data_IF_301861000118
#
_entry.id   IF_301861000118
#
_cell.length_a   1.000
_cell.length_b   1.000
_cell.length_c   1.000
_cell.angle_alpha   90.00
_cell.angle_beta   90.00
_cell.angle_gamma   90.00
#
_symmetry.space_group_name_H-M   'P 1'
#
loop_
_entity.id
_entity.type
_entity.pdbx_description
1 polymer ?
#
# COMPACT_ATOMS: atom_id res chain seq x y z
N UNK A 1 6.05 4.05 -16.70
CA UNK A 1 4.49 4.50 -17.28
C UNK A 1 5.08 4.70 -18.79
N UNK A 2 5.43 5.86 -19.16
CA UNK A 2 5.37 6.56 -20.05
C UNK A 2 5.89 5.92 -21.31
N UNK A 3 7.06 4.83 -21.52
CA UNK A 3 7.49 4.38 -22.38
C UNK A 3 6.57 3.44 -23.00
N UNK A 4 6.22 2.54 -22.08
CA UNK A 4 4.97 1.50 -22.49
C UNK A 4 3.65 1.97 -23.21
N UNK A 5 3.55 3.29 -22.67
CA UNK A 5 1.92 3.80 -23.10
C UNK A 5 1.95 4.55 -24.29
N UNK A 6 3.46 4.84 -24.40
CA UNK A 6 3.64 5.51 -25.88
C UNK A 6 3.80 4.02 -26.78
N UNK A 7 4.62 3.14 -26.41
CA UNK A 7 4.16 2.04 -27.70
C UNK A 7 2.51 1.59 -27.54
N UNK A 8 1.74 1.50 -26.73
CA UNK A 8 0.60 1.35 -26.82
C UNK A 8 -0.45 2.05 -27.83
N UNK A 9 -0.29 3.39 -27.37
CA UNK A 9 -1.02 4.16 -28.09
C UNK A 9 -0.20 4.47 -30.16
N UNK A 10 1.04 3.91 -30.33
CA UNK A 10 1.31 3.88 -31.49
C UNK A 10 0.80 2.91 -31.90
N UNK A 11 0.26 1.57 -31.04
CA UNK A 11 -0.73 0.55 -31.97
C UNK A 11 -2.17 0.83 -31.59
N UNK A 12 -2.62 1.80 -31.12
CA UNK A 12 -4.26 1.77 -30.76
C UNK A 12 -4.54 1.62 -29.37
N UNK A 13 -3.69 0.71 -28.61
CA UNK A 13 -3.83 -0.19 -27.64
C UNK A 13 -4.40 0.47 -26.54
N UNK A 14 -5.58 0.61 -25.64
CA UNK A 14 -5.26 1.52 -24.34
C UNK A 14 -4.88 0.46 -23.36
N UNK A 15 -4.58 1.78 -22.55
CA UNK A 15 -3.87 1.54 -20.91
C UNK A 15 -4.34 1.99 -20.16
N UNK A 16 -4.61 1.46 -19.06
CA UNK A 16 -4.99 1.09 -17.75
C UNK A 16 -4.07 1.05 -16.82
N UNK A 17 -4.34 2.00 -15.89
CA UNK A 17 -3.20 2.01 -15.01
C UNK A 17 -4.05 1.79 -13.49
N UNK A 18 -3.95 0.35 -13.14
CA UNK A 18 -4.01 0.03 -11.91
C UNK A 18 -3.61 1.13 -10.34
N UNK A 19 -3.62 1.99 -10.36
CA UNK A 19 -3.00 2.69 -9.29
C UNK A 19 -3.89 2.97 -7.88
N UNK A 20 -4.09 1.39 -6.95
CA UNK A 20 -4.59 1.11 -5.78
C UNK A 20 -4.24 2.32 -4.68
N UNK A 21 -2.15 2.45 -4.78
CA UNK A 21 -1.84 3.06 -4.28
C UNK A 21 -1.12 4.09 -5.18
N UNK A 22 -1.57 4.89 -6.06
CA UNK A 22 -0.71 6.11 -7.22
C UNK A 22 -0.45 7.10 -6.23
N UNK A 23 -0.86 7.27 -5.18
CA UNK A 23 -0.78 8.29 -4.39
C UNK A 23 0.33 8.63 -3.61
N UNK A 24 1.09 7.21 -3.04
CA UNK A 24 2.01 6.72 -2.85
C UNK A 24 3.16 6.74 -3.60
N UNK A 25 2.89 6.46 -4.88
CA UNK A 25 3.58 6.21 -5.40
C UNK A 25 4.02 7.32 -6.15
N UNK A 26 3.90 8.33 -6.44
CA UNK A 26 3.35 10.54 -6.84
C UNK A 26 4.02 11.29 -5.48
N UNK A 27 4.08 10.47 -4.22
CA UNK A 27 4.83 10.90 -3.15
C UNK A 27 6.24 10.80 -3.43
N UNK A 28 6.48 9.42 -3.21
CA UNK A 28 7.58 8.57 -3.20
C UNK A 28 8.82 9.09 -4.60
N UNK A 29 7.82 9.23 -5.60
CA UNK A 29 8.42 9.99 -6.64
C UNK A 29 9.05 11.66 -6.59
N UNK A 30 8.33 12.36 -5.43
CA UNK A 30 8.07 14.04 -5.64
C UNK A 30 7.25 14.43 -7.02
N UNK A 31 6.50 13.29 -7.59
CA UNK A 31 5.62 14.24 -8.94
C UNK A 31 4.60 14.67 -8.19
N UNK A 32 3.45 15.26 -9.33
CA UNK A 32 2.28 15.27 -9.63
C UNK A 32 2.05 13.93 -10.04
N UNK A 33 0.37 13.28 -9.30
CA UNK A 33 -0.49 12.42 -9.66
C UNK A 33 -0.42 12.50 -11.51
N UNK A 34 -0.90 13.46 -11.60
CA UNK A 34 -1.19 13.70 -12.97
C UNK A 34 -0.79 13.30 -13.90
N UNK A 35 1.29 13.78 -13.68
CA UNK A 35 2.11 12.97 -14.45
C UNK A 35 2.60 11.56 -14.43
N UNK A 36 2.03 10.94 -13.52
CA UNK A 36 1.75 9.17 -13.65
C UNK A 36 0.56 8.95 -14.73
N UNK A 37 -0.55 9.94 -14.56
CA UNK A 37 -1.62 9.32 -15.14
C UNK A 37 -2.06 9.98 -16.73
N UNK A 38 -1.09 11.43 -16.98
CA UNK A 38 -1.32 11.84 -18.28
C UNK A 38 -1.35 11.01 -19.56
N UNK A 39 -0.07 9.77 -19.35
CA UNK A 39 0.15 9.17 -20.30
C UNK A 39 -0.91 7.91 -20.66
N UNK A 40 -1.41 7.35 -19.60
CA UNK A 40 -2.59 6.63 -19.62
C UNK A 40 -4.43 6.76 -20.25
N UNK A 41 -4.67 5.61 -20.84
CA UNK A 41 -6.36 6.06 -21.06
C UNK A 41 -7.31 6.27 -20.12
N UNK A 42 -7.05 5.55 -19.29
CA UNK A 42 -7.82 5.32 -17.61
C UNK A 42 -6.77 4.68 -16.39
N UNK A 43 -7.61 5.64 -15.59
CA UNK A 43 -6.81 4.96 -13.79
C UNK A 43 -7.81 4.46 -13.30
N UNK A 44 -7.28 3.51 -12.51
CA UNK A 44 -8.39 3.32 -11.05
C UNK A 44 -7.14 4.01 -9.89
N UNK A 45 -7.96 4.31 -8.51
CA UNK A 45 -7.22 4.58 -7.22
C UNK A 45 -8.23 4.37 -6.30
N UNK A 46 -7.43 3.85 -5.52
CA UNK A 46 -8.56 3.44 -4.05
C UNK A 46 -8.24 4.24 -3.02
N UNK A 47 -10.00 4.84 -2.43
CA UNK A 47 -9.77 5.40 -0.97
C UNK A 47 -9.50 5.04 0.16
N UNK A 48 -10.31 3.67 -0.12
CA UNK A 48 -10.25 3.16 1.19
C UNK A 48 -8.69 2.07 1.60
N UNK A 49 -7.60 2.76 1.54
CA UNK A 49 -6.42 1.74 1.76
C UNK A 49 -5.44 3.51 2.90
N UNK A 50 -4.69 4.10 2.06
CA UNK A 50 -3.84 4.75 2.86
C UNK A 50 -4.47 6.21 3.12
N UNK A 51 -5.36 6.49 2.05
CA UNK A 51 -6.48 7.67 1.99
C UNK A 51 -7.58 7.57 3.35
N UNK A 52 -7.59 6.50 3.42
CA UNK A 52 -8.50 5.96 5.05
C UNK A 52 -9.73 6.48 4.90
N UNK A 53 -10.32 6.32 3.70
CA UNK A 53 -12.04 6.03 3.43
C UNK A 53 -12.19 4.66 3.89
N UNK A 54 -13.65 4.30 4.87
CA UNK A 54 -13.91 3.55 5.04
C UNK A 54 -14.86 2.34 3.93
N UNK A 55 -14.90 2.85 2.62
CA UNK A 55 -15.09 2.01 1.19
C UNK A 55 -15.13 2.89 0.36
N UNK A 56 -14.54 2.24 -0.93
CA UNK A 56 -14.39 2.32 -2.28
C UNK A 56 -12.75 3.00 -2.94
N UNK A 57 -13.32 3.32 -4.31
CA UNK A 57 -12.48 3.08 -5.33
C UNK A 57 -12.59 4.13 -6.19
N UNK A 58 -12.24 5.01 -7.55
CA UNK A 58 -12.78 5.90 -8.31
C UNK A 58 -12.22 5.34 -9.88
N UNK A 59 -12.32 5.25 -10.72
CA UNK A 59 -12.11 5.33 -11.77
C UNK A 59 -12.10 6.79 -12.89
N UNK A 60 -11.28 6.79 -13.31
CA UNK A 60 -11.06 7.67 -14.34
C UNK A 60 -10.38 7.96 -15.59
N UNK A 61 -11.15 8.52 -16.61
CA UNK A 61 -10.68 8.16 -18.10
C UNK A 61 -11.69 8.84 -18.60
N UNK A 62 -11.80 9.29 -20.04
CA UNK A 62 -12.27 9.55 -20.91
C UNK A 62 -14.20 9.15 -20.61
N UNK A 63 -14.75 10.47 -21.53
CA UNK A 63 -16.05 10.23 -21.20
C UNK A 63 -16.96 8.94 -21.24
N UNK A 64 -16.56 8.88 -23.03
CA UNK A 64 -16.76 7.55 -23.40
C UNK A 64 -16.81 6.10 -22.78
N UNK A 65 -15.30 6.50 -22.52
CA UNK A 65 -15.27 4.76 -21.39
C UNK A 65 -15.38 5.16 -20.10
N UNK A 66 -16.05 6.14 -19.08
CA UNK A 66 -16.56 6.08 -17.73
C UNK A 66 -18.24 5.81 -18.12
N UNK A 67 -19.15 6.43 -19.36
CA UNK A 67 -20.60 6.04 -19.71
C UNK A 67 -20.34 4.25 -20.02
N UNK A 68 -19.85 3.49 -20.41
CA UNK A 68 -19.51 2.30 -20.62
C UNK A 68 -19.06 1.60 -19.33
N UNK A 69 -18.62 2.26 -18.32
CA UNK A 69 -18.10 1.66 -17.17
C UNK A 69 -18.95 2.03 -16.08
N UNK A 70 -19.84 3.07 -16.12
CA UNK A 70 -20.97 2.82 -15.43
C UNK A 70 -22.26 1.92 -15.65
N UNK A 71 -22.37 1.59 -17.23
CA UNK A 71 -23.23 0.39 -17.52
C UNK A 71 -23.07 -0.55 -17.06
N UNK A 72 -21.41 -0.99 -17.38
CA UNK A 72 -20.85 -2.24 -16.36
C UNK A 72 -20.84 -2.05 -14.61
N UNK A 73 -20.28 -1.01 -13.96
CA UNK A 73 -21.30 -1.43 -12.59
C UNK A 73 -22.47 -1.26 -12.11
N UNK A 74 -23.19 -1.44 -13.15
CA UNK A 74 -24.26 -1.31 -12.86
C UNK A 74 -24.93 -2.89 -13.10
N UNK A 75 -24.58 -3.54 -14.18
CA UNK A 75 -24.32 -5.07 -14.33
C UNK A 75 -23.86 -5.73 -13.01
N UNK A 76 -22.73 -5.48 -12.98
CA UNK A 76 -21.88 -6.23 -11.61
C UNK A 76 -22.71 -6.01 -10.00
N UNK A 77 -23.14 -4.89 -10.11
CA UNK A 77 -24.09 -4.86 -8.71
C UNK A 77 -23.83 -3.36 -8.46
N UNK A 78 -22.19 -2.66 -8.51
CA UNK A 78 -22.22 -1.86 -8.20
C UNK A 78 -22.70 -0.35 -7.85
N UNK A 79 -24.27 -0.19 -8.43
CA UNK A 79 -25.02 0.86 -8.64
C UNK A 79 -25.58 1.13 -7.35
N UNK A 80 -24.95 1.48 -6.50
CA UNK A 80 -25.73 1.80 -4.92
C UNK A 80 -26.10 3.14 -5.06
N UNK A 81 -27.60 2.68 -4.03
CA UNK A 81 -28.78 4.34 -3.67
C UNK A 81 -27.54 5.20 -2.73
N UNK A 82 -28.08 5.12 -1.69
CA UNK A 82 -27.94 6.23 -0.82
C UNK A 82 -26.25 6.25 -0.58
N UNK A 83 -25.26 6.50 -1.57
CA UNK A 83 -23.87 6.56 -1.50
C UNK A 83 -23.42 7.19 -1.57
N UNK A 84 -23.98 8.35 -0.93
CA UNK A 84 -23.41 9.67 -1.00
C UNK A 84 -22.61 9.58 0.63
N UNK A 85 -23.40 8.98 1.43
CA UNK A 85 -22.51 9.17 2.62
C UNK A 85 -20.83 8.18 2.96
N UNK A 86 -20.73 7.64 2.02
CA UNK A 86 -19.04 6.90 1.68
C UNK A 86 -18.49 7.81 0.52
N UNK A 87 -19.28 8.55 0.13
CA UNK A 87 -18.59 9.89 -0.81
C UNK A 87 -18.16 10.87 -0.07
N UNK A 88 -18.98 11.27 1.13
CA UNK A 88 -18.29 12.39 1.97
C UNK A 88 -16.99 12.09 2.42
N UNK A 89 -16.74 10.84 2.91
CA UNK A 89 -15.76 9.99 3.66
C UNK A 89 -14.55 10.03 2.31
N UNK A 90 -15.26 9.95 0.84
CA UNK A 90 -14.27 9.73 -0.04
C UNK A 90 -13.75 11.22 -0.04
N UNK A 91 -14.23 11.97 -0.32
CA UNK A 91 -13.91 13.89 -0.73
C UNK A 91 -12.89 13.89 0.72
N UNK A 92 -12.90 13.87 2.03
CA UNK A 92 -12.21 14.13 2.95
C UNK A 92 -10.62 13.40 2.58
N UNK A 93 -10.62 12.00 2.21
CA UNK A 93 -9.79 11.07 1.73
C UNK A 93 -9.04 11.54 0.70
N UNK A 94 -9.77 12.40 -0.47
CA UNK A 94 -8.63 12.45 -1.44
C UNK A 94 -8.14 14.53 -1.23
N UNK A 95 -8.87 15.10 -0.85
CA UNK A 95 -8.38 16.15 -0.52
C UNK A 95 -7.57 17.05 0.76
N UNK A 96 -7.27 15.73 1.69
CA UNK A 96 -6.73 16.17 2.65
C UNK A 96 -5.93 15.11 3.25
N UNK A 97 -6.23 14.24 2.89
CA UNK A 97 -5.43 12.31 3.38
C UNK A 97 -3.92 12.76 2.34
N UNK A 98 -3.88 13.02 1.08
CA UNK A 98 -2.55 12.73 0.37
C UNK A 98 -1.80 12.69 1.15
N UNK A 99 -1.13 14.10 1.30
CA UNK A 99 -0.22 14.41 1.92
C UNK A 99 0.50 14.16 3.04
N UNK A 100 -0.37 13.39 4.10
CA UNK A 100 0.05 12.73 5.12
C UNK A 100 0.59 11.16 5.03
N UNK A 101 0.59 10.55 3.40
CA UNK A 101 1.16 9.84 3.35
C UNK A 101 2.40 9.85 3.28
N UNK A 102 3.44 11.15 3.58
CA UNK A 102 4.78 10.87 3.88
C UNK A 102 4.96 10.35 5.37
N UNK A 103 4.33 10.44 6.41
CA UNK A 103 4.02 9.74 7.39
C UNK A 103 4.37 8.02 7.73
N UNK A 104 3.75 7.99 6.88
CA UNK A 104 3.49 6.49 6.61
C UNK A 104 4.85 6.00 5.90
N UNK A 105 5.63 6.68 4.51
CA UNK A 105 6.95 6.20 4.08
C UNK A 105 7.93 6.72 5.51
N UNK A 106 8.04 7.27 6.10
CA UNK A 106 8.90 7.94 7.36
C UNK A 106 8.94 6.30 8.32
N UNK A 107 7.54 6.10 8.49
CA UNK A 107 7.56 5.16 9.76
C UNK A 107 7.80 3.73 8.90
N UNK A 108 7.21 3.42 8.17
CA UNK A 108 8.02 2.40 7.14
C UNK A 108 9.33 1.86 6.89
N UNK A 109 9.88 3.19 6.47
CA UNK A 109 11.65 3.57 7.00
C UNK A 109 12.61 3.64 8.28
N UNK A 110 11.91 3.90 8.67
CA UNK A 110 12.00 3.49 10.19
C UNK A 110 12.07 2.34 10.75
N UNK A 111 11.18 1.68 10.67
CA UNK A 111 10.75 0.07 10.92
C UNK A 111 11.84 -1.05 10.46
N UNK A 112 12.15 -0.41 8.71
CA UNK A 112 12.78 -1.17 7.69
C UNK A 112 14.28 -0.82 8.45
N UNK A 113 15.02 0.34 8.81
CA UNK A 113 16.39 0.28 9.43
C UNK A 113 16.28 -0.15 10.51
N UNK A 114 15.96 -0.38 11.57
CA UNK A 114 15.58 -1.15 12.62
C UNK A 114 15.68 -2.77 12.69
N UNK A 115 14.89 -2.89 12.06
CA UNK A 115 14.89 -4.20 11.80
C UNK A 115 15.65 -4.75 10.55
N UNK A 116 16.41 -4.30 10.19
CA UNK A 116 17.59 -4.33 9.10
C UNK A 116 19.05 -4.70 10.08
N UNK A 117 18.98 -4.28 11.36
CA UNK A 117 20.15 -4.21 12.37
C UNK A 117 20.06 -5.73 13.11
N UNK A 118 18.85 -6.31 12.96
CA UNK A 118 18.34 -7.88 13.87
C UNK A 118 18.73 -8.78 13.31
N UNK A 119 19.95 -9.80 13.85
CA UNK A 119 20.27 -10.91 13.31
C UNK A 119 19.40 -11.85 12.95
N UNK A 120 19.48 -12.67 11.61
CA UNK A 120 18.15 -13.63 11.39
C UNK A 120 17.46 -12.86 10.18
N UNK A 121 17.00 -11.36 10.82
CA UNK A 121 16.16 -10.78 9.61
C UNK A 121 17.24 -9.91 8.21
N UNK A 122 16.80 -10.60 7.14
CA UNK A 122 17.36 -10.11 5.74
C UNK A 122 16.54 -9.28 4.89
N UNK A 123 16.86 -7.83 5.17
CA UNK A 123 15.73 -6.85 4.20
C UNK A 123 16.55 -6.38 3.54
N UNK A 124 15.96 -5.31 2.33
CA UNK A 124 16.90 -4.52 1.92
C UNK A 124 16.46 -2.87 2.09
N UNK A 125 16.82 -2.40 3.00
CA UNK A 125 16.10 -1.55 2.83
C UNK A 125 16.32 0.20 2.09
N UNK A 126 17.33 -0.65 1.07
CA UNK A 126 17.15 0.70 -0.58
C UNK A 126 15.75 0.38 -1.14
N UNK A 127 15.56 -0.75 -0.62
CA UNK A 127 14.01 -1.27 -2.03
C UNK A 127 13.05 -0.42 -1.43
N UNK A 128 12.49 0.17 -0.61
CA UNK A 128 11.35 0.80 0.03
C UNK A 128 11.33 1.94 -0.51
N UNK A 129 10.83 2.59 -1.14
CA UNK A 129 10.08 4.00 -1.56
C UNK A 129 8.68 4.42 -0.89
N UNK A 130 7.54 3.35 -0.24
CA UNK A 130 6.61 3.49 0.21
C UNK A 130 6.23 3.10 1.51
N UNK A 131 4.91 3.18 1.46
CA UNK A 131 4.61 2.22 3.09
C UNK A 131 4.78 1.16 3.12
N UNK A 132 5.20 -0.42 2.93
CA UNK A 132 5.53 -1.74 2.52
C UNK A 132 6.58 -1.92 2.80
N UNK A 133 7.23 -3.23 3.58
CA UNK A 133 8.12 -3.66 3.72
C UNK A 133 7.80 -5.06 3.72
N UNK A 134 8.82 -5.69 3.20
CA UNK A 134 8.89 -7.26 3.33
C UNK A 134 10.12 -7.82 3.70
N UNK A 135 10.47 -8.39 4.72
CA UNK A 135 11.78 -8.66 5.22
C UNK A 135 11.65 -10.27 5.18
N UNK A 136 12.70 -11.10 4.75
CA UNK A 136 13.08 -12.42 5.22
C UNK A 136 13.55 -12.99 6.69
N UNK A 137 12.88 -14.13 7.03
CA UNK A 137 12.98 -14.51 8.33
C UNK A 137 14.13 -15.59 8.33
N UNK A 138 14.11 -16.59 6.96
CA UNK A 138 14.85 -17.58 6.89
C UNK A 138 15.57 -18.23 7.58
N UNK A 139 16.51 -17.22 8.48
CA UNK A 139 17.54 -17.52 8.97
C UNK A 139 17.72 -17.68 10.52
N UNK A 140 15.85 -17.56 10.95
CA UNK A 140 15.23 -17.50 12.85
C UNK A 140 15.03 -19.12 12.47
N UNK A 141 14.98 -20.09 11.48
CA UNK A 141 14.92 -21.24 11.53
C UNK A 141 12.96 -21.60 12.02
N UNK A 142 12.14 -20.53 11.83
CA UNK A 142 11.10 -20.68 11.79
C UNK A 142 10.41 -20.53 10.90
N UNK A 143 9.10 -21.41 10.80
CA UNK A 143 8.03 -20.41 9.53
C UNK A 143 7.46 -19.24 9.85
N UNK A 144 7.30 -18.35 8.73
CA UNK A 144 6.77 -17.23 8.69
C UNK A 144 4.99 -17.43 9.36
N UNK A 145 4.16 -18.40 9.42
CA UNK A 145 3.27 -18.45 10.34
C UNK A 145 3.51 -18.71 11.60
N UNK A 146 4.52 -19.46 12.39
CA UNK A 146 5.05 -19.02 13.43
C UNK A 146 5.59 -18.24 13.83
N UNK A 147 5.98 -17.15 13.28
CA UNK A 147 6.39 -15.96 13.61
C UNK A 147 5.63 -14.90 13.60
N UNK A 148 4.29 -15.00 12.38
CA UNK A 148 2.72 -14.42 12.69
C UNK A 148 2.26 -14.36 14.27
N UNK A 149 2.40 -15.79 14.58
CA UNK A 149 1.81 -16.41 16.00
C UNK A 149 2.05 -15.92 17.50
N UNK A 150 3.87 -15.18 17.05
CA UNK A 150 4.44 -15.28 17.97
C UNK A 150 3.93 -13.27 18.06
N UNK A 151 3.85 -12.89 16.84
CA UNK A 151 3.79 -11.37 16.78
C UNK A 151 2.72 -11.27 17.74
N UNK A 152 1.54 -12.00 17.05
CA UNK A 152 -0.19 -11.68 17.75
C UNK A 152 0.23 -12.45 19.07
N UNK A 153 0.66 -13.02 19.68
CA UNK A 153 1.15 -13.30 21.36
C UNK A 153 1.39 -12.33 21.92
N UNK A 154 2.23 -11.15 21.17
CA UNK A 154 2.33 -9.74 21.73
C UNK A 154 1.56 -8.77 20.90
N UNK A 155 0.43 -8.63 20.96
CA UNK A 155 -0.32 -7.74 20.37
C UNK A 155 0.05 -7.08 18.60
N UNK A 156 0.61 -7.43 17.93
CA UNK A 156 1.18 -7.24 16.86
C UNK A 156 0.61 -8.27 15.57
N UNK A 157 -0.08 -7.36 14.84
CA UNK A 157 -0.64 -8.25 13.61
C UNK A 157 -0.06 -7.96 11.99
N UNK A 158 0.61 -8.88 11.44
CA UNK A 158 0.87 -9.61 10.45
C UNK A 158 0.59 -10.12 9.19
N UNK A 159 0.92 -10.44 8.26
CA UNK A 159 0.79 -11.40 7.49
C UNK A 159 2.25 -11.45 6.61
N UNK A 160 2.04 -12.87 6.15
CA UNK A 160 3.31 -13.81 5.61
C UNK A 160 2.99 -13.30 3.80
N UNK A 161 4.06 -13.46 3.00
CA UNK A 161 4.14 -13.65 1.53
C UNK A 161 4.46 -14.70 1.75
N UNK A 162 5.57 -15.50 1.85
CA UNK A 162 5.78 -16.94 1.61
C UNK A 162 6.29 -17.51 2.95
N UNK A 163 6.51 -18.62 3.03
CA UNK A 163 7.32 -19.58 4.34
C UNK A 163 7.67 -18.93 5.18
N UNK A 164 8.74 -17.86 4.64
CA UNK A 164 9.96 -16.83 5.55
C UNK A 164 9.90 -15.79 5.37
N UNK A 165 9.34 -14.88 4.64
CA UNK A 165 8.96 -13.58 4.38
C UNK A 165 7.68 -13.53 5.43
N UNK A 166 7.56 -11.86 5.75
CA UNK A 166 6.88 -11.37 6.63
C UNK A 166 6.90 -9.73 5.96
N UNK A 167 5.58 -9.33 5.83
CA UNK A 167 5.08 -7.75 5.33
C UNK A 167 4.47 -7.27 6.29
N UNK A 168 4.70 -6.37 6.65
CA UNK A 168 4.64 -4.93 7.45
C UNK A 168 3.71 -4.02 6.38
N UNK A 169 2.84 -3.15 6.68
CA UNK A 169 2.32 -1.87 5.89
C UNK A 169 2.02 -1.10 7.14
N UNK A 170 2.57 0.66 6.95
CA UNK A 170 2.09 1.44 7.77
C UNK A 170 0.83 1.72 7.14
N UNK A 171 0.01 2.89 8.02
CA UNK A 171 -1.13 3.88 7.99
C UNK A 171 -0.98 4.09 8.79
N UNK A 172 -2.49 5.25 8.45
CA UNK A 172 -2.28 6.38 9.61
C UNK A 172 -2.94 5.92 11.60
N UNK A 173 -3.27 4.95 11.31
CA UNK A 173 -3.71 3.89 12.18
C UNK A 173 -2.69 3.66 13.30
N UNK A 174 -1.27 3.42 12.66
CA UNK A 174 0.15 2.93 13.03
C UNK A 174 1.18 4.64 13.62
N UNK A 175 0.99 4.72 14.41
CA UNK A 175 1.90 6.03 14.50
C UNK A 175 3.15 5.37 15.22
N UNK A 176 4.07 6.48 15.09
CA UNK A 176 5.67 6.73 15.47
C UNK A 176 5.58 5.43 16.87
N UNK A 177 5.20 6.09 17.90
CA UNK A 177 5.16 5.07 19.06
C UNK A 177 4.94 3.56 19.04
N UNK A 178 4.03 3.33 18.33
CA UNK A 178 3.67 2.00 18.08
C UNK A 178 4.71 1.50 17.00
N UNK A 179 5.46 2.25 16.09
CA UNK A 179 6.61 1.61 15.20
C UNK A 179 7.84 1.15 16.15
N UNK A 180 8.44 2.14 17.29
CA UNK A 180 9.09 1.90 18.14
C UNK A 180 9.00 0.70 19.25
N UNK A 181 7.37 0.27 19.38
CA UNK A 181 7.47 -0.41 20.47
C UNK A 181 7.34 -2.31 19.03
N UNK A 182 6.55 -2.07 18.01
CA UNK A 182 6.96 -3.52 17.31
C UNK A 182 8.55 -3.59 17.07
N UNK A 183 9.67 -2.39 16.70
CA UNK A 183 10.65 -2.86 16.80
C UNK A 183 11.61 -3.67 17.97
N UNK A 184 10.83 -3.01 19.50
CA UNK A 184 11.35 -3.92 20.76
C UNK A 184 10.68 -5.18 20.54
N UNK A 185 9.43 -5.55 20.52
CA UNK A 185 9.07 -6.48 20.44
C UNK A 185 9.28 -7.81 19.36
N UNK A 186 9.88 -7.46 17.97
CA UNK A 186 10.66 -8.18 17.08
C UNK A 186 12.06 -8.41 17.71
N UNK A 187 12.85 -7.19 18.07
CA UNK A 187 13.94 -8.07 18.70
C UNK A 187 13.97 -8.73 19.79
N UNK A 188 13.56 -8.69 20.42
CA UNK A 188 12.87 -9.87 21.42
C UNK A 188 12.36 -10.88 21.47
N UNK A 189 11.47 -11.19 20.19
CA UNK A 189 11.45 -12.47 19.66
C UNK A 189 12.53 -12.75 19.32
N UNK A 190 13.31 -12.61 17.90
CA UNK A 190 14.61 -12.96 17.84
C UNK A 190 15.16 -13.04 18.27
N UNK A 191 15.51 -12.79 19.71
CA UNK A 191 17.12 -13.05 21.01
C UNK A 191 15.94 -14.35 20.97
N UNK A 192 14.79 -14.79 21.70
CA UNK A 192 14.35 -15.68 22.14
C UNK A 192 14.60 -16.96 21.03
N UNK A 193 14.66 -16.75 19.66
CA UNK A 193 14.83 -17.87 18.77
C UNK A 193 16.11 -17.92 18.80
N UNK A 194 16.97 -17.28 19.15
CA UNK A 194 18.53 -16.96 18.57
C UNK A 194 19.29 -17.53 19.92
N UNK A 195 18.33 -18.26 20.99
CA UNK A 195 19.18 -19.36 22.26
C UNK A 195 18.29 -20.61 21.80
#
# INVERSE_FOLDING_TARGET
TTLMAKVAQERGIPVHLDGARIFNAALALGIDVRELTAPVDSVMFCLSKGLGAPVGSLLAGSRSFIERARKNRKVLGGGLRQAGILAAAGIIALEKMVGRLAEDHYNARILAQELSLLPGITINPGEFSTNIIVFSIQELGVTAAQFEDLLASHGVLANSVTDTTIRFVTHKDVSEEQIKEVVKIVHKIVKNLGK
#
